data_IF_917883654028
#
_entry.id   IF_917883654028
#
_cell.length_a   1.000
_cell.length_b   1.000
_cell.length_c   1.000
_cell.angle_alpha   90.00
_cell.angle_beta   90.00
_cell.angle_gamma   90.00
#
_symmetry.space_group_name_H-M   'P 1'
#
loop_
_entity.id
_entity.type
_entity.pdbx_description
1 polymer ?
#
# COMPACT_ATOMS: atom_id res chain seq x y z
N UNK A 1 34.41 -2.89 15.82
CA UNK A 1 32.92 -2.60 15.48
C UNK A 1 31.93 -3.54 14.82
N UNK A 2 31.28 -4.36 16.11
CA UNK A 2 30.15 -5.65 15.37
C UNK A 2 29.07 -4.57 14.83
N UNK A 3 28.55 -4.85 13.65
CA UNK A 3 26.95 -4.66 13.38
C UNK A 3 26.06 -5.63 14.23
N UNK A 4 26.29 -4.90 15.93
CA UNK A 4 24.98 -6.13 16.04
C UNK A 4 23.68 -5.39 15.24
N UNK A 5 23.34 -6.80 15.35
CA UNK A 5 21.68 -7.46 14.39
C UNK A 5 20.82 -6.94 15.36
N UNK A 6 20.46 -6.09 15.72
CA UNK A 6 19.14 -5.94 16.50
C UNK A 6 17.87 -5.02 15.79
N UNK A 7 17.92 -5.27 14.51
CA UNK A 7 16.42 -5.57 13.74
C UNK A 7 15.78 -7.00 14.17
N UNK A 8 15.04 -6.74 15.35
CA UNK A 8 13.87 -7.76 15.40
C UNK A 8 12.41 -7.20 14.30
N UNK A 9 12.04 -7.99 13.78
CA UNK A 9 11.07 -7.88 12.66
C UNK A 9 9.77 -7.54 13.34
N UNK A 10 10.13 -7.06 14.62
CA UNK A 10 8.70 -6.54 15.54
C UNK A 10 9.27 -5.32 15.47
N UNK A 11 10.75 -4.85 15.82
CA UNK A 11 11.20 -3.59 15.54
C UNK A 11 10.49 -2.61 14.70
N UNK A 12 10.99 -3.56 13.00
CA UNK A 12 10.81 -3.13 11.95
C UNK A 12 9.56 -2.52 11.36
N UNK A 13 8.70 -3.75 11.82
CA UNK A 13 6.96 -3.56 11.85
C UNK A 13 6.77 -2.11 12.90
N UNK A 14 6.84 -2.12 13.93
CA UNK A 14 6.72 -0.97 14.92
C UNK A 14 7.11 0.00 14.04
N UNK A 15 8.41 0.76 13.48
CA UNK A 15 9.03 1.53 12.69
C UNK A 15 8.00 2.12 11.40
N UNK A 16 7.55 0.96 10.62
CA UNK A 16 6.79 1.19 9.98
C UNK A 16 5.54 1.88 10.36
N UNK A 17 4.54 1.13 10.84
CA UNK A 17 3.58 1.36 11.68
C UNK A 17 3.28 2.90 11.94
N UNK A 18 4.65 3.50 13.38
CA UNK A 18 4.67 4.89 13.55
C UNK A 18 4.68 5.61 12.07
N UNK A 19 5.40 5.50 11.35
CA UNK A 19 5.55 5.91 9.97
C UNK A 19 4.05 6.21 9.41
N UNK A 20 3.59 5.32 9.26
CA UNK A 20 1.99 5.39 8.19
C UNK A 20 1.21 6.28 9.70
N UNK A 21 1.29 6.22 10.73
CA UNK A 21 0.92 6.99 11.50
C UNK A 21 0.86 8.60 11.85
N UNK A 22 2.44 8.63 11.64
CA UNK A 22 2.76 10.17 11.63
C UNK A 22 2.44 10.54 9.99
N UNK A 23 2.50 9.54 8.60
CA UNK A 23 2.51 10.27 7.56
C UNK A 23 0.49 10.32 7.05
N UNK A 24 -0.01 9.33 7.48
CA UNK A 24 -1.08 8.97 6.55
C UNK A 24 -2.59 9.04 7.61
N UNK A 25 -2.36 8.54 8.79
CA UNK A 25 -3.15 8.60 10.08
C UNK A 25 -3.49 7.38 10.68
N UNK A 26 -4.72 7.52 11.67
CA UNK A 26 -4.19 6.00 12.26
C UNK A 26 -5.17 5.09 12.13
N UNK A 27 -4.30 3.81 12.11
CA UNK A 27 -5.10 2.55 10.78
C UNK A 27 -5.56 1.78 12.27
N UNK A 28 -7.11 1.31 11.77
CA UNK A 28 -7.24 0.24 12.86
C UNK A 28 -6.58 -1.47 13.08
N UNK A 29 -7.36 -2.51 13.68
CA UNK A 29 -6.62 -3.35 13.81
C UNK A 29 -6.34 -4.15 12.18
N UNK A 30 -7.46 -4.20 12.00
CA UNK A 30 -7.63 -4.99 10.55
C UNK A 30 -6.62 -4.50 9.41
N UNK A 31 -6.20 -2.99 9.50
CA UNK A 31 -5.49 -2.97 8.45
C UNK A 31 -3.71 -2.65 9.02
N UNK A 32 -3.39 -3.22 10.35
CA UNK A 32 -2.25 -3.12 11.12
C UNK A 32 -1.72 -4.47 10.56
N UNK A 33 -2.54 -5.66 10.74
CA UNK A 33 -2.64 -7.13 9.93
C UNK A 33 -2.02 -6.74 8.47
N UNK A 34 -2.47 -6.35 7.85
CA UNK A 34 -2.54 -5.82 6.24
C UNK A 34 -1.20 -5.69 6.07
N UNK A 35 -0.75 -4.87 6.95
CA UNK A 35 0.64 -3.94 7.18
C UNK A 35 1.62 -4.90 7.58
N UNK A 36 1.37 -5.35 8.70
CA UNK A 36 2.51 -6.54 9.40
C UNK A 36 3.12 -7.61 8.20
N UNK A 37 1.66 -8.13 7.27
CA UNK A 37 1.85 -9.01 6.34
C UNK A 37 3.11 -8.28 5.39
N UNK A 38 2.90 -7.43 4.63
CA UNK A 38 3.98 -6.69 4.13
C UNK A 38 5.78 -6.07 4.40
N UNK A 39 5.66 -6.30 5.75
CA UNK A 39 6.91 -6.01 6.36
C UNK A 39 7.04 -7.44 6.81
N UNK A 40 6.36 -8.97 7.14
CA UNK A 40 6.87 -9.84 7.70
C UNK A 40 6.93 -11.20 7.28
N UNK A 41 5.64 -10.82 5.60
CA UNK A 41 5.82 -12.11 4.91
C UNK A 41 5.65 -11.93 3.85
N UNK A 42 5.59 -10.67 3.27
CA UNK A 42 6.01 -10.33 1.78
C UNK A 42 7.49 -11.07 1.59
N UNK A 43 8.83 -10.83 2.11
CA UNK A 43 9.71 -10.54 1.73
C UNK A 43 10.24 -9.46 1.44
N UNK A 44 9.79 -8.35 1.31
CA UNK A 44 10.29 -6.88 0.82
C UNK A 44 10.56 -6.56 2.51
N UNK A 45 11.81 -5.67 2.10
CA UNK A 45 12.50 -4.99 3.47
C UNK A 45 11.66 -3.64 4.06
N UNK A 46 11.67 -3.37 5.18
CA UNK A 46 10.75 -2.35 5.81
C UNK A 46 11.31 -1.29 5.29
N UNK A 47 11.97 -0.93 4.66
CA UNK A 47 12.60 0.24 4.04
C UNK A 47 11.43 0.40 2.84
N UNK A 48 11.24 -0.25 1.88
CA UNK A 48 10.37 -0.82 0.81
C UNK A 48 8.67 -0.07 1.20
N UNK A 49 8.54 -0.65 2.19
CA UNK A 49 7.03 -0.61 2.71
C UNK A 49 6.91 0.75 3.47
N UNK A 50 7.94 1.29 4.21
CA UNK A 50 8.33 2.85 4.66
C UNK A 50 8.16 3.83 3.22
N UNK A 51 9.08 3.55 1.50
CA UNK A 51 8.93 4.16 1.06
C UNK A 51 7.49 4.12 0.32
N UNK A 52 6.51 3.18 -0.10
CA UNK A 52 5.43 2.64 0.12
C UNK A 52 4.29 4.31 0.50
N UNK A 53 4.96 3.94 1.98
CA UNK A 53 3.94 4.92 2.70
C UNK A 53 4.45 6.13 2.42
N UNK A 54 5.33 6.67 2.09
CA UNK A 54 6.15 8.10 1.88
C UNK A 54 5.56 8.33 0.50
N UNK A 55 4.99 7.67 -0.37
CA UNK A 55 4.78 7.80 -1.49
C UNK A 55 3.32 8.15 -1.42
N UNK A 56 2.88 7.49 -0.92
CA UNK A 56 1.11 7.23 -0.68
C UNK A 56 0.93 9.02 -0.29
N UNK A 57 1.17 9.26 1.09
CA UNK A 57 1.11 10.40 1.76
C UNK A 57 1.66 11.22 0.60
N UNK A 58 2.89 11.75 0.03
CA UNK A 58 2.83 12.54 -1.05
C UNK A 58 1.86 12.69 -2.37
N UNK A 59 1.49 11.55 -2.86
CA UNK A 59 0.68 11.48 -4.17
C UNK A 59 -0.69 11.15 -4.16
N UNK A 60 -1.48 10.69 -3.04
CA UNK A 60 -2.59 10.05 -2.92
C UNK A 60 -3.82 11.78 -2.06
N UNK A 61 -4.33 11.65 -2.78
CA UNK A 61 -5.34 12.81 -2.57
C UNK A 61 -5.96 12.59 -1.45
N UNK A 62 -6.44 11.00 -1.06
CA UNK A 62 -6.88 10.82 0.29
C UNK A 62 -6.28 9.67 0.75
N UNK A 63 -4.82 9.35 1.18
CA UNK A 63 -3.93 8.54 1.36
C UNK A 63 -4.77 7.46 2.65
N UNK A 64 -4.75 6.36 2.08
CA UNK A 64 -5.10 4.83 2.86
C UNK A 64 -4.22 3.99 2.40
N UNK A 65 -4.63 3.09 3.28
CA UNK A 65 -3.73 1.66 3.32
C UNK A 65 -3.61 0.74 1.86
N UNK A 66 -5.00 0.97 1.51
CA UNK A 66 -5.31 0.46 0.10
C UNK A 66 -4.51 0.73 -0.86
N UNK A 67 -3.66 2.02 -1.10
CA UNK A 67 -3.25 2.79 -1.77
C UNK A 67 -1.99 2.35 -1.35
N UNK A 68 -1.31 2.35 -0.36
CA UNK A 68 -0.16 1.57 0.22
C UNK A 68 0.04 0.26 -0.50
N UNK A 69 -1.16 -0.56 -0.41
CA UNK A 69 -1.02 -2.28 -0.89
C UNK A 69 -0.88 -2.05 -2.41
N UNK A 70 -1.47 -0.72 -2.87
CA UNK A 70 -1.29 -1.23 -4.80
C UNK A 70 0.30 -0.74 -4.84
N UNK A 71 0.98 0.05 -4.43
CA UNK A 71 1.92 0.46 -4.88
C UNK A 71 2.64 -0.81 -4.57
N UNK A 72 2.90 -1.21 -3.61
CA UNK A 72 3.42 -2.70 -2.86
C UNK A 72 3.59 -4.01 -3.63
N UNK A 73 2.08 -4.02 -3.94
CA UNK A 73 1.89 -4.90 -4.92
C UNK A 73 2.63 -4.75 -6.82
N UNK A 74 2.43 -3.96 -6.76
CA UNK A 74 3.49 -3.41 -8.06
C UNK A 74 4.70 -3.83 -8.04
N UNK A 75 5.26 -2.75 -7.03
CA UNK A 75 6.50 -3.56 -6.37
C UNK A 75 6.82 -4.78 -6.23
N UNK A 76 6.16 -5.83 -6.22
CA UNK A 76 6.35 -7.04 -5.85
C UNK A 76 6.36 -7.96 -7.25
N UNK A 77 5.20 -7.18 -8.17
CA UNK A 77 4.98 -8.20 -9.78
C UNK A 77 6.44 -7.69 -10.25
N UNK A 78 6.90 -6.43 -10.01
CA UNK A 78 8.11 -6.52 -10.76
C UNK A 78 9.58 -6.86 -10.21
N UNK A 79 8.93 -7.53 -8.62
CA UNK A 79 10.03 -7.94 -8.32
C UNK A 79 11.35 -7.43 -7.37
N UNK A 80 10.50 -6.13 -7.21
CA UNK A 80 11.51 -5.34 -6.32
C UNK A 80 11.24 -6.06 -4.90
N UNK A 81 12.69 -5.82 -4.01
CA UNK A 81 12.18 -6.06 -3.17
C UNK A 81 13.02 -5.67 -2.06
N UNK A 82 14.06 -4.68 -2.25
CA UNK A 82 14.76 -4.24 -1.80
C UNK A 82 14.92 -2.63 -2.03
N UNK A 83 14.91 -1.53 -0.67
CA UNK A 83 14.78 -0.01 -0.89
C UNK A 83 15.68 0.31 -2.34
N UNK A 84 16.98 -0.20 -2.78
CA UNK A 84 17.93 0.41 -3.71
C UNK A 84 17.30 0.15 -5.58
N UNK A 85 16.57 -1.21 -5.33
CA UNK A 85 15.33 -1.69 -6.22
C UNK A 85 14.54 -1.11 -6.63
N UNK A 86 13.81 -0.48 -5.98
CA UNK A 86 12.78 0.60 -5.82
C UNK A 86 13.38 1.75 -6.38
N UNK A 87 14.58 2.33 -5.28
CA UNK A 87 15.05 3.85 -6.25
C UNK A 87 15.41 4.02 -7.62
N UNK A 88 16.36 2.45 -8.00
CA UNK A 88 15.94 2.38 -9.90
C UNK A 88 15.52 2.05 -10.28
N UNK A 89 14.09 1.43 -10.09
CA UNK A 89 13.13 1.42 -10.80
C UNK A 89 12.10 2.53 -10.88
N UNK A 90 11.91 3.35 -9.61
CA UNK A 90 11.05 3.90 -9.36
C UNK A 90 12.14 5.12 -8.80
N UNK A 91 12.00 6.26 -9.29
CA UNK A 91 13.09 7.30 -9.13
C UNK A 91 12.15 8.51 -8.69
N UNK A 92 10.95 8.22 -8.96
CA UNK A 92 10.12 9.03 -7.99
C UNK A 92 10.09 8.98 -6.18
N UNK A 93 10.74 7.98 -5.98
CA UNK A 93 11.01 7.80 -4.51
C UNK A 93 12.09 8.61 -4.36
N UNK A 94 13.11 9.05 -5.00
CA UNK A 94 14.02 9.79 -4.85
C UNK A 94 14.03 11.40 -4.75
N UNK A 95 13.24 11.79 -5.07
CA UNK A 95 12.24 13.07 -5.21
C UNK A 95 12.75 14.24 -5.94
N UNK A 96 12.17 14.13 -7.55
CA UNK A 96 11.97 16.42 -7.57
C UNK A 96 10.87 16.37 -8.31
N UNK A 97 10.40 17.21 -7.96
CA UNK A 97 8.98 17.77 -8.42
C UNK A 97 8.53 17.58 -9.77
N UNK A 98 7.87 17.01 -10.82
CA UNK A 98 6.90 17.16 -11.94
C UNK A 98 5.76 16.84 -12.10
N UNK A 99 4.78 17.31 -11.53
CA UNK A 99 3.25 17.11 -11.24
C UNK A 99 3.09 16.43 -12.79
N UNK A 100 2.27 15.18 -12.55
CA UNK A 100 1.05 14.87 -13.88
C UNK A 100 0.77 13.73 -12.88
N UNK A 101 -0.30 13.89 -12.69
CA UNK A 101 -1.36 12.48 -12.30
C UNK A 101 -1.26 11.83 -13.98
N UNK A 102 -0.37 10.99 -14.21
CA UNK A 102 -0.14 10.61 -15.49
C UNK A 102 -0.59 8.82 -14.62
N UNK A 103 -1.84 8.31 -15.56
CA UNK A 103 -2.56 6.72 -15.15
C UNK A 103 -1.80 5.80 -15.00
N UNK A 104 -1.72 4.56 -13.68
CA UNK A 104 -0.79 3.65 -13.53
C UNK A 104 -1.30 2.98 -14.53
N UNK A 105 -1.37 2.96 -16.53
CA UNK A 105 -1.34 2.73 -17.16
C UNK A 105 0.07 0.99 -17.51
N UNK A 106 -0.48 -0.05 -16.47
CA UNK A 106 -0.07 -1.33 -16.56
C UNK A 106 -0.83 -2.06 -16.16
N UNK A 107 -1.33 -2.94 -17.33
CA UNK A 107 -3.35 -3.77 -16.62
C UNK A 107 -2.69 -5.01 -15.77
N UNK A 108 -3.95 -5.73 -15.30
CA UNK A 108 -5.21 -4.72 -14.93
C UNK A 108 -5.85 -5.45 -13.41
N UNK A 109 -5.43 -4.59 -12.63
CA UNK A 109 -5.91 -5.31 -11.10
C UNK A 109 -6.62 -3.82 -10.12
N UNK A 110 -6.76 -2.49 -10.43
CA UNK A 110 -7.20 -1.96 -10.26
C UNK A 110 -8.72 -1.43 -10.67
N UNK A 111 -9.46 -2.59 -10.65
CA UNK A 111 -11.16 -3.44 -10.47
C UNK A 111 -11.44 -3.11 -8.93
N UNK A 112 -10.18 -3.20 -8.03
CA UNK A 112 -10.94 -3.78 -6.70
C UNK A 112 -10.57 -2.62 -5.42
N UNK A 113 -10.61 -1.36 -5.90
CA UNK A 113 -10.35 -0.49 -4.78
C UNK A 113 -10.77 1.31 -5.19
N UNK A 114 -11.77 0.88 -6.34
CA UNK A 114 -12.01 2.85 -6.62
C UNK A 114 -13.21 2.59 -6.92
N UNK A 115 -14.53 3.13 -5.92
CA UNK A 115 -15.91 3.43 -6.36
C UNK A 115 -16.57 2.16 -6.27
N UNK A 116 -17.85 1.84 -4.91
CA UNK A 116 -18.33 1.01 -5.40
C UNK A 116 -19.66 1.64 -6.48
N UNK A 117 -19.75 0.79 -7.95
CA UNK A 117 -20.09 1.25 -8.77
C UNK A 117 -22.18 1.57 -8.52
N UNK A 118 -22.50 1.99 -8.63
CA UNK A 118 -23.57 2.08 -8.37
C UNK A 118 -25.17 1.37 -8.97
N UNK A 119 -23.46 1.02 -10.41
CA UNK A 119 -24.98 0.03 -10.74
C UNK A 119 -24.70 -1.56 -10.19
N UNK A 120 -23.09 -1.60 -9.94
CA UNK A 120 -22.75 -3.00 -8.88
C UNK A 120 -24.05 -3.56 -7.96
N UNK A 121 -23.89 -2.42 -7.44
CA UNK A 121 -24.55 -2.72 -5.98
C UNK A 121 -26.57 -2.96 -6.62
N UNK A 122 -26.84 -2.12 -7.55
CA UNK A 122 -28.59 -1.83 -8.17
C UNK A 122 -28.31 -3.85 -9.24
N UNK A 123 -27.82 -4.20 -9.55
CA UNK A 123 -27.45 -5.80 -9.80
C UNK A 123 -27.54 -6.94 -9.05
N UNK A 124 -26.74 -6.06 -8.25
CA UNK A 124 -26.83 -7.00 -6.79
C UNK A 124 -27.95 -7.36 -6.10
N UNK A 125 -28.83 -6.03 -5.90
CA UNK A 125 -30.54 -5.35 -5.58
C UNK A 125 -31.01 -5.85 -6.55
N UNK A 126 -31.08 -6.47 -7.91
CA UNK A 126 -32.22 -7.24 -8.51
C UNK A 126 -31.57 -8.56 -8.62
N UNK A 127 -30.85 -9.39 -8.17
CA UNK A 127 -30.60 -10.93 -8.40
C UNK A 127 -30.58 -11.19 -6.91
N UNK A 128 -30.67 -10.54 -6.07
CA UNK A 128 -31.01 -11.21 -4.73
C UNK A 128 -31.86 -10.10 -4.07
N UNK A 129 -33.72 -10.78 -4.79
CA UNK A 129 -34.57 -10.00 -3.90
C UNK A 129 -35.37 -10.10 -2.92
N UNK A 130 -34.52 -11.15 -2.47
CA UNK A 130 -35.36 -11.93 -0.92
C UNK A 130 -34.68 -11.65 0.20
N UNK A 131 -33.12 -11.47 0.33
CA UNK A 131 -32.60 -11.02 1.62
C UNK A 131 -32.92 -9.99 2.13
N UNK A 132 -33.62 -8.75 1.77
CA UNK A 132 -33.99 -7.76 2.44
C UNK A 132 -35.63 -7.20 2.47
N UNK A 133 -36.00 -8.48 2.62
CA UNK A 133 -37.87 -8.04 3.43
C UNK A 133 -37.62 -9.31 4.46
N UNK A 134 -37.64 -10.03 5.35
CA UNK A 134 -38.12 -9.66 6.77
C UNK A 134 -37.06 -9.59 8.09
#
# INVERSE_FOLDING_TARGET
>A
MDKEVFSSPEADFQAVLDLYHKRIGMMGPKQRDKLRFWVEESGMSAEVVAAAIDITARQAENPRIQYVEGILRNWYNDGVRTFEEALKRYPEIAGESSGASEGYEGAPNAGAYTEADQDLIKKWKELYPDEYSS
#
